data_IF_154740801325
#
_entry.id   IF_154740801325
#
_cell.length_a   1.000
_cell.length_b   1.000
_cell.length_c   1.000
_cell.angle_alpha   90.00
_cell.angle_beta   90.00
_cell.angle_gamma   90.00
#
_symmetry.space_group_name_H-M   'P 1'
#
loop_
_entity.id
_entity.type
_entity.pdbx_description
1 polymer ?
#
# COMPACT_ATOMS: atom_id res chain seq x y z
N UNK A 1 1.08 22.20 6.76
CA UNK A 1 2.04 21.92 6.20
C UNK A 1 3.26 23.26 7.11
N UNK A 2 4.18 22.95 7.66
CA UNK A 2 4.86 23.64 8.18
C UNK A 2 6.16 23.74 6.96
N UNK A 3 6.76 25.08 7.17
CA UNK A 3 7.15 25.17 5.82
C UNK A 3 8.43 25.15 5.71
N UNK A 4 9.30 24.35 6.89
CA UNK A 4 10.72 24.59 6.76
C UNK A 4 11.51 23.33 6.62
N UNK A 5 11.15 22.04 6.52
CA UNK A 5 11.49 20.86 6.24
C UNK A 5 11.02 19.99 4.74
N UNK A 6 10.47 20.74 4.14
CA UNK A 6 9.84 20.30 2.90
C UNK A 6 10.75 19.32 1.83
N UNK A 7 11.93 19.49 2.16
CA UNK A 7 12.92 18.71 1.32
C UNK A 7 13.47 17.39 1.84
N UNK A 8 13.68 17.41 3.35
CA UNK A 8 13.86 16.45 4.55
C UNK A 8 12.90 15.37 4.33
N UNK A 9 11.53 15.82 3.99
CA UNK A 9 10.39 15.38 3.95
C UNK A 9 9.97 14.53 2.85
N UNK A 10 10.34 15.71 1.79
CA UNK A 10 10.27 14.51 0.31
C UNK A 10 11.17 14.14 0.01
N UNK A 11 12.74 13.55 0.32
CA UNK A 11 13.67 12.97 0.34
C UNK A 11 13.51 11.70 1.15
N UNK A 12 13.13 11.89 2.09
CA UNK A 12 12.91 10.76 3.39
C UNK A 12 11.08 9.93 2.59
N UNK A 13 10.07 10.70 2.11
CA UNK A 13 9.14 10.40 1.51
C UNK A 13 9.56 9.21 0.31
N UNK A 14 10.13 9.23 -0.59
CA UNK A 14 11.15 9.18 -1.68
C UNK A 14 11.68 7.85 -1.53
N UNK A 15 12.31 7.99 -0.13
CA UNK A 15 13.34 6.73 0.03
C UNK A 15 12.27 5.56 0.59
N UNK A 16 11.04 5.52 1.05
CA UNK A 16 10.29 4.96 1.72
C UNK A 16 9.43 4.37 0.51
N UNK A 17 8.62 5.54 -0.50
CA UNK A 17 8.44 5.21 -1.55
C UNK A 17 8.71 3.70 -2.50
N UNK A 18 10.41 4.04 -2.71
CA UNK A 18 11.01 2.98 -3.31
C UNK A 18 11.67 1.69 -2.80
N UNK A 19 11.68 2.16 -1.28
CA UNK A 19 11.83 0.81 -0.73
C UNK A 19 10.17 -0.27 -0.24
N UNK A 20 9.27 0.23 -0.52
CA UNK A 20 8.28 -0.10 -0.83
C UNK A 20 7.91 -0.66 -2.15
N UNK A 21 8.04 -0.18 -3.20
CA UNK A 21 8.20 -0.65 -4.50
C UNK A 21 8.97 -1.87 -4.32
N UNK A 22 10.47 -1.96 -3.99
CA UNK A 22 11.25 -3.03 -3.83
C UNK A 22 10.58 -4.48 -2.87
N UNK A 23 9.88 -4.05 -1.73
CA UNK A 23 8.92 -4.89 -0.92
C UNK A 23 7.65 -5.43 -2.08
N UNK A 24 7.06 -4.60 -2.59
CA UNK A 24 6.01 -4.95 -3.36
C UNK A 24 6.45 -5.91 -4.27
N UNK A 25 7.47 -5.63 -5.06
CA UNK A 25 7.56 -6.66 -6.41
C UNK A 25 8.15 -8.17 -6.00
N UNK A 26 8.93 -8.01 -4.61
CA UNK A 26 9.69 -8.79 -4.10
C UNK A 26 8.62 -9.87 -4.05
N UNK A 27 7.13 -9.12 -3.02
CA UNK A 27 6.49 -10.11 -2.54
C UNK A 27 5.70 -10.70 -4.24
N UNK A 28 4.92 -9.95 -4.74
CA UNK A 28 4.65 -10.41 -6.09
C UNK A 28 5.63 -11.15 -6.68
N UNK A 29 6.62 -10.90 -6.95
CA UNK A 29 7.55 -12.19 -7.66
C UNK A 29 7.71 -13.51 -6.80
N UNK A 30 7.49 -13.56 -5.60
CA UNK A 30 7.07 -14.40 -4.58
C UNK A 30 5.47 -14.94 -4.60
N UNK A 31 5.26 -14.76 -5.81
CA UNK A 31 3.91 -15.02 -5.54
C UNK A 31 2.58 -14.36 -4.72
N UNK A 32 2.80 -13.61 -4.03
CA UNK A 32 2.02 -12.61 -2.92
C UNK A 32 1.65 -11.53 -3.47
N UNK A 33 -0.05 -11.68 -3.28
CA UNK A 33 -0.42 -10.44 -3.94
C UNK A 33 -0.41 -9.35 -2.73
N UNK A 34 0.16 -7.98 -3.18
CA UNK A 34 0.19 -6.86 -2.12
C UNK A 34 -1.23 -6.16 -2.53
N UNK A 35 -1.54 -5.63 -0.99
CA UNK A 35 -2.67 -4.37 -0.69
C UNK A 35 -2.08 -3.61 0.08
N UNK A 36 -1.90 -2.44 -0.30
CA UNK A 36 -1.60 -0.99 0.28
C UNK A 36 -2.98 -0.68 0.68
N UNK A 37 -3.16 -0.58 2.32
CA UNK A 37 -3.87 -0.10 2.68
C UNK A 37 -3.74 1.55 3.52
N UNK A 38 -4.52 2.71 3.44
CA UNK A 38 -3.48 3.91 3.95
C UNK A 38 -4.82 4.53 4.64
N UNK A 39 -4.00 4.33 6.09
CA UNK A 39 -5.01 5.39 6.95
C UNK A 39 -6.33 6.15 6.67
N UNK A 40 -5.89 6.79 6.03
CA UNK A 40 -6.28 8.16 5.72
C UNK A 40 -7.79 7.19 4.81
N UNK A 41 -7.83 6.39 3.47
CA UNK A 41 -8.46 5.42 3.31
C UNK A 41 -9.41 5.05 4.32
N UNK A 42 -8.93 4.15 5.59
CA UNK A 42 -9.59 3.51 6.55
C UNK A 42 -10.48 4.66 7.31
N UNK A 43 -10.53 5.97 7.67
CA UNK A 43 -11.36 7.25 8.36
C UNK A 43 -12.10 7.60 7.11
N UNK A 44 -12.28 7.95 5.98
CA UNK A 44 -12.49 8.59 4.80
C UNK A 44 -14.34 7.22 4.61
N UNK A 45 -13.86 5.68 4.14
CA UNK A 45 -14.47 4.92 3.57
C UNK A 45 -14.08 3.57 4.11
N UNK A 46 -14.64 3.25 5.50
CA UNK A 46 -14.18 1.67 5.87
C UNK A 46 -14.65 0.66 5.67
N UNK A 47 -16.47 0.73 4.99
CA UNK A 47 -16.95 0.12 4.21
C UNK A 47 -16.26 -0.33 2.71
N UNK A 48 -16.38 0.44 2.07
CA UNK A 48 -15.78 0.42 0.57
C UNK A 48 -14.48 -0.78 0.53
N UNK A 49 -13.45 0.73 1.22
CA UNK A 49 -12.21 -0.37 1.37
C UNK A 49 -12.35 -1.96 2.01
N UNK A 50 -13.23 -2.21 2.61
CA UNK A 50 -13.80 -4.09 3.07
C UNK A 50 -14.18 -4.13 2.46
N UNK A 51 -15.43 -4.18 1.30
CA UNK A 51 -15.47 -4.52 -0.08
C UNK A 51 -14.49 -4.53 -1.14
N UNK A 52 -13.67 -3.54 -1.22
CA UNK A 52 -12.27 -3.91 -2.27
C UNK A 52 -11.63 -5.02 -1.93
N UNK A 53 -11.35 -5.24 -0.05
CA UNK A 53 -10.46 -6.46 0.16
C UNK A 53 -11.24 -7.58 -0.10
N UNK A 54 -12.29 -7.49 0.46
CA UNK A 54 -13.07 -9.01 -0.04
C UNK A 54 -12.54 -9.72 -1.38
N UNK A 55 -13.32 -8.70 -2.43
CA UNK A 55 -13.02 -8.73 -3.80
C UNK A 55 -11.83 -8.98 -4.24
N UNK A 56 -10.65 -8.25 -3.38
CA UNK A 56 -9.52 -8.81 -3.83
C UNK A 56 -8.75 -10.20 -3.09
N UNK A 57 -9.67 -10.21 -2.31
CA UNK A 57 -9.08 -12.26 -1.26
C UNK A 57 -10.50 -13.28 -1.80
N UNK A 58 -11.39 -12.71 -2.36
CA UNK A 58 -11.80 -13.61 -3.10
C UNK A 58 -11.59 -14.29 -4.45
N UNK A 59 -11.24 -13.11 -4.98
CA UNK A 59 -10.58 -13.77 -6.61
C UNK A 59 -9.47 -14.12 -6.50
N UNK A 60 -8.54 -14.00 -5.35
CA UNK A 60 -7.40 -15.01 -5.10
C UNK A 60 -7.93 -16.40 -5.15
N UNK A 61 -8.12 -17.05 -6.67
CA UNK A 61 -8.10 -18.70 -6.45
C UNK A 61 -6.92 -19.51 -5.76
N UNK A 62 -7.20 -20.22 -4.49
CA UNK A 62 -6.34 -21.10 -3.89
C UNK A 62 -4.59 -21.14 -4.65
N UNK A 63 -3.81 -20.68 -4.61
CA UNK A 63 -2.51 -21.43 -5.39
C UNK A 63 -1.96 -22.52 -5.20
N UNK A 64 -2.31 -23.41 -6.10
CA UNK A 64 -2.11 -24.83 -5.74
C UNK A 64 -0.64 -25.11 -4.77
#
# INVERSE_FOLDING_TARGET
>A
MPKTSTSFWTEKFRRTVERDREKQTQLESAGWRVLTVWECELKSDPEALLDMLKNQLLTAAPRP
#
